data_IF_722840989590
#
_entry.id   IF_722840989590
#
_cell.length_a   1.000
_cell.length_b   1.000
_cell.length_c   1.000
_cell.angle_alpha   90.00
_cell.angle_beta   90.00
_cell.angle_gamma   90.00
#
_symmetry.space_group_name_H-M   'P 1'
#
loop_
_entity.id
_entity.type
_entity.pdbx_description
1 polymer ?
#
# COMPACT_ATOMS: atom_id res chain seq x y z
N UNK A 1 -0.94 -6.61 20.57
CA UNK A 1 -1.03 -7.91 20.00
C UNK A 1 0.23 -8.89 20.96
N UNK A 2 -0.11 -9.82 21.44
CA UNK A 2 1.32 -10.67 21.86
C UNK A 2 0.83 -11.95 21.10
N UNK A 3 1.85 -12.79 20.66
CA UNK A 3 1.34 -13.96 20.20
C UNK A 3 1.88 -15.14 21.80
N UNK A 4 1.51 -16.18 21.92
CA UNK A 4 1.67 -17.09 22.55
C UNK A 4 3.31 -17.19 23.03
N UNK A 5 3.55 -17.85 24.40
CA UNK A 5 5.24 -17.52 24.46
C UNK A 5 6.12 -18.62 23.46
N UNK A 6 5.56 -19.40 22.95
CA UNK A 6 5.84 -20.41 22.24
C UNK A 6 5.10 -20.44 20.31
N UNK A 7 5.09 -18.97 20.26
CA UNK A 7 4.91 -18.52 18.99
C UNK A 7 3.71 -19.35 18.08
N UNK A 8 2.83 -20.25 18.39
CA UNK A 8 2.40 -20.96 17.94
C UNK A 8 0.49 -20.68 17.32
N UNK A 9 0.30 -19.71 18.07
CA UNK A 9 -0.93 -19.17 18.05
C UNK A 9 -2.06 -18.44 17.02
N UNK A 10 -0.42 -18.01 16.27
CA UNK A 10 -0.52 -16.69 15.34
C UNK A 10 -1.97 -16.71 14.52
N UNK A 11 -2.29 -18.05 13.60
CA UNK A 11 -3.31 -17.61 13.35
C UNK A 11 -4.59 -17.52 14.22
N UNK A 12 -4.54 -17.77 14.76
CA UNK A 12 -6.21 -17.30 15.77
C UNK A 12 -5.97 -15.93 16.32
N UNK A 13 -4.87 -15.38 16.61
CA UNK A 13 -4.67 -13.94 16.42
C UNK A 13 -5.14 -12.54 15.18
N UNK A 14 -5.12 -13.68 14.34
CA UNK A 14 -4.73 -13.10 12.79
C UNK A 14 -5.70 -12.37 12.06
N UNK A 15 -7.26 -12.73 12.78
CA UNK A 15 -8.70 -11.79 12.20
C UNK A 15 -8.68 -10.49 12.63
N UNK A 16 -7.75 -10.02 14.00
CA UNK A 16 -8.38 -9.34 14.62
C UNK A 16 -7.10 -7.80 13.61
N UNK A 17 -6.07 -8.01 13.63
CA UNK A 17 -5.38 -7.17 13.11
C UNK A 17 -5.42 -7.21 11.46
N UNK A 18 -6.04 -8.01 10.86
CA UNK A 18 -6.34 -8.45 9.95
C UNK A 18 -7.29 -7.52 9.60
N UNK A 19 -8.60 -7.05 9.92
CA UNK A 19 -9.82 -6.47 10.45
C UNK A 19 -9.55 -5.00 10.56
N UNK A 20 -8.67 -5.03 11.56
CA UNK A 20 -8.28 -3.76 11.95
C UNK A 20 -6.99 -2.61 11.02
N UNK A 21 -6.58 -3.40 10.13
CA UNK A 21 -6.00 -3.26 8.59
C UNK A 21 -6.66 -2.18 7.84
N UNK A 22 -7.57 -3.49 7.53
CA UNK A 22 -8.55 -3.47 6.37
C UNK A 22 -9.20 -2.16 6.79
N UNK A 23 -9.95 -1.90 8.01
CA UNK A 23 -10.65 -0.46 8.43
C UNK A 23 -9.78 0.60 8.52
N UNK A 24 -8.71 0.71 8.82
CA UNK A 24 -7.53 1.98 8.97
C UNK A 24 -7.35 2.64 7.33
N UNK A 25 -7.43 3.77 7.53
CA UNK A 25 -7.23 4.72 6.06
C UNK A 25 -5.41 4.33 5.92
N UNK A 26 -5.14 3.90 4.79
CA UNK A 26 -4.16 4.10 4.37
C UNK A 26 -3.43 5.59 4.09
N UNK A 27 -2.51 5.60 4.25
CA UNK A 27 -1.83 7.04 4.26
C UNK A 27 -1.84 8.11 2.68
N UNK A 28 -1.70 6.75 1.66
CA UNK A 28 -1.38 7.54 0.61
C UNK A 28 -3.02 7.39 -0.73
N UNK A 29 -4.52 6.94 0.01
CA UNK A 29 -5.40 6.83 -0.25
C UNK A 29 -6.47 8.14 0.83
N UNK A 30 -6.50 8.06 1.87
CA UNK A 30 -7.23 8.21 2.48
C UNK A 30 -8.33 7.43 2.85
N UNK A 31 -7.99 6.31 2.82
CA UNK A 31 -9.53 5.39 2.81
C UNK A 31 -9.01 3.91 3.11
N UNK A 32 -9.78 3.28 3.57
CA UNK A 32 -9.25 2.02 4.10
C UNK A 32 -9.91 1.47 2.80
N UNK A 33 -9.00 -0.40 3.01
CA UNK A 33 -9.53 -1.33 1.63
C UNK A 33 -10.57 -1.73 1.70
N UNK A 34 -11.38 -1.52 3.11
CA UNK A 34 -12.95 -1.94 2.80
C UNK A 34 -13.75 -0.65 2.31
N UNK A 35 -13.78 0.04 2.74
CA UNK A 35 -14.28 1.25 1.70
C UNK A 35 -14.30 1.63 0.39
N UNK A 36 -12.64 0.90 0.44
CA UNK A 36 -12.40 0.66 -1.51
C UNK A 36 -13.00 -0.49 -2.37
N UNK A 37 -12.89 -1.28 -1.90
CA UNK A 37 -14.21 -2.07 -1.89
C UNK A 37 -15.38 -2.48 -1.95
N UNK A 38 -16.00 -1.92 -1.19
CA UNK A 38 -17.12 -2.14 -0.76
C UNK A 38 -17.73 -0.96 -0.30
N UNK A 39 -16.92 0.28 -0.67
CA UNK A 39 -17.75 1.79 -0.47
C UNK A 39 -18.33 2.05 0.75
N UNK A 40 -17.89 0.73 2.06
CA UNK A 40 -18.28 1.07 3.62
C UNK A 40 -17.24 0.62 4.06
N UNK A 41 -17.18 0.96 5.52
CA UNK A 41 -16.42 0.16 6.76
C UNK A 41 -17.27 -0.76 7.69
N UNK A 42 -17.23 -1.91 7.73
CA UNK A 42 -17.68 -2.84 8.91
C UNK A 42 -17.45 -2.08 10.34
N UNK A 43 -18.77 -1.73 11.01
CA UNK A 43 -18.56 -1.49 12.61
C UNK A 43 -17.77 -2.77 13.08
N UNK A 44 -17.30 -3.07 14.35
CA UNK A 44 -17.24 -4.05 15.60
C UNK A 44 -18.59 -4.19 16.20
N UNK A 45 -19.51 -2.79 16.16
CA UNK A 45 -20.75 -3.53 16.74
C UNK A 45 -21.74 -4.37 15.64
N UNK A 46 -22.70 -5.19 16.53
CA UNK A 46 -23.42 -5.93 15.91
C UNK A 46 -24.79 -4.92 15.64
N UNK A 47 -24.83 -3.70 15.75
CA UNK A 47 -26.04 -3.04 15.52
C UNK A 47 -26.49 -2.24 14.08
N UNK A 48 -24.96 -2.93 13.16
CA UNK A 48 -25.69 -2.70 11.61
C UNK A 48 -26.91 -3.42 11.03
N UNK A 49 -27.64 -2.84 11.18
CA UNK A 49 -28.67 -3.02 9.95
C UNK A 49 -28.33 -3.19 8.66
N UNK A 50 -29.04 -4.28 8.09
CA UNK A 50 -28.40 -4.22 6.58
C UNK A 50 -29.66 -3.91 5.74
N UNK A 51 -29.85 -2.39 5.63
CA UNK A 51 -30.85 -2.08 4.53
C UNK A 51 -30.46 -2.61 3.61
N UNK A 52 -31.72 -3.23 2.74
CA UNK A 52 -32.05 -3.77 1.58
C UNK A 52 -31.73 -2.88 0.34
N UNK A 53 -30.74 -1.91 0.67
CA UNK A 53 -30.27 -0.91 -0.72
C UNK A 53 -30.39 -1.58 -2.34
N UNK A 54 -31.27 -0.85 -3.55
CA UNK A 54 -30.96 -1.72 -4.55
C UNK A 54 -29.33 -1.41 -4.85
N UNK A 55 -29.14 -3.14 -5.78
CA UNK A 55 -27.66 -3.09 -6.33
C UNK A 55 -26.79 -2.11 -7.04
N UNK A 56 -27.82 -1.84 -7.82
CA UNK A 56 -27.21 -0.60 -8.78
C UNK A 56 -26.85 0.67 -7.83
N UNK A 57 -27.36 0.56 -6.95
CA UNK A 57 -27.32 2.31 -6.20
C UNK A 57 -26.03 1.95 -5.61
N UNK A 58 -25.74 0.53 -4.90
CA UNK A 58 -24.33 0.41 -4.08
C UNK A 58 -22.75 0.50 -5.57
N UNK A 59 -23.36 -0.41 -6.63
CA UNK A 59 -22.68 -0.41 -7.43
C UNK A 59 -22.03 1.46 -7.80
N UNK A 60 -23.18 2.13 -7.97
CA UNK A 60 -22.88 3.70 -8.21
C UNK A 60 -21.72 4.49 -7.49
N UNK A 61 -21.89 3.85 -6.16
CA UNK A 61 -21.60 4.47 -5.08
C UNK A 61 -19.91 3.59 -5.08
N UNK A 62 -19.57 2.56 -4.74
CA UNK A 62 -18.67 1.82 -5.46
C UNK A 62 -17.57 2.79 -6.43
N UNK A 63 -18.13 2.68 -7.52
CA UNK A 63 -17.71 3.91 -8.56
C UNK A 63 -16.96 4.67 -8.70
N UNK A 64 -17.86 5.82 -7.71
CA UNK A 64 -17.74 6.62 -7.31
C UNK A 64 -16.61 7.37 -5.86
N UNK A 65 -16.84 6.37 -5.36
CA UNK A 65 -15.11 6.31 -4.65
C UNK A 65 -14.09 5.61 -5.35
N UNK A 66 -13.84 4.47 -6.02
CA UNK A 66 -13.08 4.21 -6.93
C UNK A 66 -12.48 5.48 -7.69
N UNK A 67 -13.45 5.91 -7.75
CA UNK A 67 -12.86 7.43 -8.84
C UNK A 67 -11.65 8.32 -8.31
N UNK A 68 -12.62 8.78 -7.09
CA UNK A 68 -11.98 9.73 -5.79
C UNK A 68 -10.84 8.88 -5.43
N UNK A 69 -10.11 7.97 -5.15
CA UNK A 69 -9.30 6.78 -4.65
C UNK A 69 -8.16 7.24 -5.55
N UNK A 70 -8.45 6.68 -6.90
CA UNK A 70 -7.87 6.70 -7.92
C UNK A 70 -6.90 8.47 -8.10
N UNK A 71 -7.56 9.27 -8.30
CA UNK A 71 -7.18 10.46 -8.04
C UNK A 71 -6.00 11.08 -7.02
N UNK A 72 -6.83 10.62 -5.67
CA UNK A 72 -5.44 10.98 -4.84
C UNK A 72 -4.81 9.94 -4.80
N UNK A 73 -4.44 8.69 -5.40
CA UNK A 73 -3.28 7.90 -5.48
C UNK A 73 -2.08 8.45 -6.71
N UNK A 74 -2.68 9.28 -7.54
CA UNK A 74 -2.46 10.12 -8.40
C UNK A 74 -1.55 11.18 -7.96
N UNK A 75 -2.13 11.74 -6.90
CA UNK A 75 -1.86 12.81 -6.29
C UNK A 75 -0.83 12.62 -5.21
N UNK A 76 -0.75 11.65 -4.76
CA UNK A 76 0.05 10.93 -3.73
C UNK A 76 1.36 10.42 -4.70
N UNK A 77 1.40 10.13 -5.98
CA UNK A 77 2.58 9.74 -6.53
C UNK A 77 2.95 10.86 -6.88
N UNK A 78 2.54 11.95 -7.38
CA UNK A 78 3.07 12.85 -7.88
C UNK A 78 4.15 14.25 -6.22
N UNK A 79 3.17 13.75 -5.57
CA UNK A 79 3.90 14.20 -4.32
C UNK A 79 5.04 13.45 -4.05
N UNK A 80 4.96 11.96 -3.72
CA UNK A 80 6.18 10.92 -3.70
C UNK A 80 7.75 11.38 -4.77
N UNK A 81 7.21 11.69 -5.97
CA UNK A 81 8.03 11.87 -7.34
C UNK A 81 8.56 13.28 -6.97
N UNK A 82 8.00 14.15 -6.44
CA UNK A 82 8.57 15.77 -5.99
C UNK A 82 9.74 15.34 -4.74
N UNK A 83 9.19 14.63 -4.10
CA UNK A 83 10.21 14.31 -2.85
C UNK A 83 11.47 13.68 -3.64
N UNK A 84 10.84 12.71 -3.91
CA UNK A 84 12.02 11.23 -4.37
C UNK A 84 13.39 12.24 -5.66
N UNK A 85 12.68 13.29 -6.53
CA UNK A 85 13.07 13.88 -7.27
C UNK A 85 14.26 15.14 -6.74
N UNK A 86 14.02 15.70 -5.80
CA UNK A 86 14.07 16.68 -5.10
C UNK A 86 15.81 16.64 -4.95
N UNK A 87 16.24 15.57 -4.29
CA UNK A 87 17.69 14.69 -4.38
C UNK A 87 18.27 13.93 -5.16
N UNK A 88 17.76 14.04 -6.49
CA UNK A 88 17.79 13.20 -7.43
C UNK A 88 19.04 14.34 -8.55
N UNK A 89 20.26 13.72 -8.57
CA UNK A 89 20.84 14.54 -9.34
C UNK A 89 20.58 14.16 -10.89
N UNK A 90 21.02 14.68 -11.91
CA UNK A 90 20.48 14.79 -13.43
C UNK A 90 21.51 13.22 -13.78
N UNK A 91 21.15 12.53 -14.33
CA UNK A 91 22.03 11.58 -14.86
C UNK A 91 22.77 11.94 -15.93
N UNK A 92 24.19 11.83 -16.04
CA UNK A 92 25.48 11.82 -17.33
C UNK A 92 24.57 11.24 -18.50
N UNK A 93 24.76 11.71 -19.75
CA UNK A 93 24.67 11.05 -20.75
C UNK A 93 25.51 10.00 -20.97
N UNK A 94 25.12 8.58 -20.58
CA UNK A 94 26.09 7.46 -20.69
C UNK A 94 25.90 6.78 -22.35
N UNK A 95 26.97 6.77 -22.76
CA UNK A 95 26.83 6.03 -24.59
C UNK A 95 27.15 4.40 -24.34
N UNK A 96 26.32 3.63 -25.47
CA UNK A 96 26.57 2.65 -25.25
C UNK A 96 28.17 1.66 -25.20
N UNK A 97 28.72 0.56 -24.03
CA UNK A 97 29.81 0.56 -24.47
C UNK A 97 30.29 1.42 -22.79
N UNK A 98 30.12 2.50 -22.33
CA UNK A 98 30.92 2.87 -21.33
C UNK A 98 31.11 2.68 -19.80
N UNK A 99 32.02 2.49 -19.73
CA UNK A 99 31.71 1.85 -17.85
C UNK A 99 31.77 3.01 -16.87
N UNK A 100 30.60 2.74 -15.71
CA UNK A 100 30.22 3.36 -14.68
C UNK A 100 30.22 2.73 -13.40
N UNK A 101 31.51 3.26 -12.64
CA UNK A 101 31.12 3.14 -11.53
C UNK A 101 30.32 3.01 -10.27
N UNK A 102 29.87 1.84 -9.97
CA UNK A 102 28.78 1.33 -9.06
C UNK A 102 29.07 1.12 -7.44
N UNK A 103 28.37 2.04 -6.82
CA UNK A 103 28.10 1.52 -5.21
C UNK A 103 27.97 -0.01 -4.53
N UNK A 104 28.49 -0.78 -4.33
CA UNK A 104 28.00 -2.04 -3.93
C UNK A 104 27.03 -1.82 -2.79
N UNK A 105 27.27 -1.15 -1.80
CA UNK A 105 26.96 -0.60 -0.85
C UNK A 105 25.29 -1.06 -0.51
N UNK A 106 24.53 -0.82 -1.57
CA UNK A 106 22.91 -0.62 -1.55
C UNK A 106 22.35 -1.78 -2.59
N UNK A 107 23.24 -2.59 -3.18
CA UNK A 107 22.91 -3.79 -4.31
C UNK A 107 22.76 -4.97 -3.42
N UNK A 108 21.44 -5.46 -2.83
CA UNK A 108 21.11 -6.59 -2.78
C UNK A 108 20.96 -7.50 -3.94
N UNK A 109 22.44 -8.43 -3.71
CA UNK A 109 22.81 -9.12 -4.89
C UNK A 109 22.41 -10.36 -4.16
N UNK A 110 21.55 -11.48 -5.01
CA UNK A 110 21.02 -12.70 -4.87
C UNK A 110 21.98 -13.30 -4.67
N UNK A 111 23.57 -13.01 -5.02
CA UNK A 111 24.88 -13.92 -4.43
C UNK A 111 25.83 -13.34 -3.95
N UNK A 112 26.51 -13.32 -3.21
CA UNK A 112 27.84 -12.98 -2.89
C UNK A 112 28.40 -12.77 -3.82
N UNK A 113 29.35 -11.41 -4.79
CA UNK A 113 30.14 -12.00 -5.17
C UNK A 113 32.18 -11.28 -5.06
N UNK A 114 32.64 -11.57 -4.82
CA UNK A 114 33.66 -10.97 -3.99
C UNK A 114 34.11 -9.67 -4.80
N UNK A 115 33.90 -9.23 -5.95
CA UNK A 115 34.48 -8.31 -6.71
C UNK A 115 33.79 -6.96 -6.47
N UNK A 116 32.85 -6.88 -5.77
CA UNK A 116 31.78 -5.94 -5.19
C UNK A 116 31.51 -5.95 -4.02
N UNK A 117 32.70 -6.43 -3.19
CA UNK A 117 32.96 -6.27 -1.57
C UNK A 117 33.52 -4.85 -1.39
#
# INVERSE_FOLDING_TARGET
MYVSYHQDDWNIWLPLPEFSYNNADNSSTKASPFFTIYGENPSFDSTQSFEDTPSEKVSKKIQLVQHIIKDKLESARRQFRKYADRNRKVSPDFKPGEKVWLTSKKIELTRTTKKLS
#
